data_IF_635234264913
#
_entry.id   IF_635234264913
#
_cell.length_a   1.000
_cell.length_b   1.000
_cell.length_c   1.000
_cell.angle_alpha   90.00
_cell.angle_beta   90.00
_cell.angle_gamma   90.00
#
_symmetry.space_group_name_H-M   'P 1'
#
loop_
_entity.id
_entity.type
_entity.pdbx_description
1 polymer ?
#
# COMPACT_ATOMS: atom_id res chain seq x y z
N UNK A 1 10.55 -0.23 -17.90
CA UNK A 1 9.00 -0.03 -18.78
C UNK A 1 8.63 0.98 -18.83
N UNK A 2 7.98 2.04 -19.94
CA UNK A 2 7.48 2.83 -19.84
C UNK A 2 5.95 3.11 -19.34
N UNK A 3 5.59 3.57 -18.40
CA UNK A 3 4.43 3.58 -17.89
C UNK A 3 2.98 4.51 -18.64
N UNK A 4 1.86 4.51 -18.89
CA UNK A 4 0.93 5.27 -19.54
C UNK A 4 1.08 6.36 -18.46
N UNK A 5 1.10 6.34 -16.76
CA UNK A 5 1.90 7.40 -15.93
C UNK A 5 3.06 8.22 -16.34
N UNK A 6 3.94 7.89 -16.92
CA UNK A 6 5.01 8.44 -17.14
C UNK A 6 4.93 9.34 -18.50
N UNK A 7 4.11 8.73 -19.60
CA UNK A 7 3.99 9.26 -20.84
C UNK A 7 2.90 10.54 -20.00
N UNK A 8 1.69 10.35 -19.50
CA UNK A 8 0.71 11.39 -18.79
C UNK A 8 2.11 12.68 -17.79
N UNK A 9 2.93 12.18 -17.44
CA UNK A 9 3.70 13.31 -16.60
C UNK A 9 4.67 14.09 -17.76
N UNK A 10 5.18 13.18 -18.76
CA UNK A 10 5.63 14.31 -19.99
C UNK A 10 5.07 14.78 -20.79
N UNK A 11 3.24 14.53 -20.99
CA UNK A 11 2.97 15.50 -21.61
C UNK A 11 2.19 16.19 -20.67
N UNK A 12 1.79 16.22 -19.76
CA UNK A 12 1.79 17.63 -18.53
C UNK A 12 2.89 18.54 -18.57
N UNK A 13 4.13 18.15 -18.15
CA UNK A 13 5.37 18.54 -18.23
C UNK A 13 5.54 19.63 -19.87
N UNK A 14 5.06 19.03 -20.63
CA UNK A 14 5.46 19.38 -22.04
C UNK A 14 4.05 20.47 -22.40
N UNK A 15 2.92 20.66 -22.03
CA UNK A 15 1.89 21.14 -21.83
C UNK A 15 2.25 22.44 -20.92
N UNK A 16 2.78 22.31 -20.26
CA UNK A 16 3.34 23.17 -19.07
C UNK A 16 4.11 24.26 -19.40
N UNK A 17 4.97 23.60 -20.09
CA UNK A 17 6.74 23.82 -20.73
C UNK A 17 6.11 24.87 -22.36
N UNK A 18 5.25 24.66 -23.02
CA UNK A 18 4.33 25.25 -24.09
C UNK A 18 3.69 26.03 -23.36
N UNK A 19 3.24 26.04 -22.50
CA UNK A 19 2.21 26.96 -21.93
C UNK A 19 2.76 28.39 -21.18
N UNK A 20 3.97 27.77 -20.36
CA UNK A 20 4.45 28.39 -19.78
C UNK A 20 5.98 29.56 -20.90
N UNK A 21 6.17 29.05 -21.65
CA UNK A 21 7.23 29.66 -22.79
C UNK A 21 6.42 30.12 -23.70
N UNK A 22 5.20 30.14 -24.10
CA UNK A 22 4.01 31.38 -24.23
C UNK A 22 3.84 32.46 -24.08
N UNK A 23 3.21 31.92 -22.58
CA UNK A 23 3.07 33.26 -21.72
C UNK A 23 4.98 34.13 -21.04
N UNK A 24 6.20 33.42 -21.45
CA UNK A 24 7.08 34.06 -21.32
C UNK A 24 7.75 35.03 -22.11
N UNK A 25 7.02 35.32 -22.85
CA UNK A 25 7.33 36.52 -24.32
C UNK A 25 7.25 37.43 -23.40
N UNK A 26 6.05 38.10 -22.64
CA UNK A 26 5.37 39.18 -22.15
C UNK A 26 5.73 39.15 -20.36
N UNK A 27 6.33 38.82 -19.94
CA UNK A 27 6.65 38.37 -18.25
C UNK A 27 7.41 38.02 -17.96
N UNK A 28 8.33 37.40 -18.84
CA UNK A 28 10.07 36.46 -18.35
C UNK A 28 10.10 35.43 -17.63
N UNK A 29 11.49 35.12 -17.46
CA UNK A 29 11.57 33.60 -16.69
C UNK A 29 10.61 32.79 -15.29
N UNK A 30 10.33 33.95 -14.79
CA UNK A 30 9.44 33.54 -13.67
C UNK A 30 8.32 33.04 -13.79
N UNK A 31 7.98 33.35 -14.99
CA UNK A 31 6.48 32.66 -15.49
C UNK A 31 6.71 30.96 -16.24
N UNK A 32 7.98 31.37 -16.65
CA UNK A 32 7.74 29.66 -16.99
C UNK A 32 8.58 28.40 -15.87
N UNK A 33 9.09 29.20 -14.44
CA UNK A 33 9.48 28.60 -13.08
C UNK A 33 7.76 28.31 -12.83
N UNK A 34 7.32 29.06 -13.11
CA UNK A 34 5.86 28.93 -12.20
C UNK A 34 5.48 28.13 -12.54
N UNK A 35 4.72 28.56 -14.54
CA UNK A 35 4.15 27.35 -15.14
C UNK A 35 4.56 25.66 -15.00
N UNK A 36 6.24 25.36 -14.68
CA UNK A 36 6.50 24.06 -15.00
C UNK A 36 6.11 23.31 -13.32
N UNK A 37 6.04 24.51 -12.12
CA UNK A 37 6.16 24.07 -11.22
C UNK A 37 4.28 23.60 -10.60
N UNK A 38 3.68 24.56 -11.45
CA UNK A 38 2.14 24.16 -11.47
C UNK A 38 2.02 23.39 -12.32
N UNK A 39 2.74 22.93 -13.40
CA UNK A 39 1.76 21.59 -14.37
C UNK A 39 2.82 20.14 -13.74
N UNK A 40 3.69 20.33 -12.61
CA UNK A 40 4.64 19.84 -12.30
C UNK A 40 3.78 18.85 -11.02
N UNK A 41 2.64 19.84 -10.36
CA UNK A 41 2.03 19.38 -9.19
C UNK A 41 0.47 18.58 -9.51
N UNK A 42 0.15 19.61 -10.94
CA UNK A 42 -0.87 19.06 -11.31
C UNK A 42 -0.76 17.58 -11.66
N UNK A 43 0.54 17.21 -12.87
CA UNK A 43 0.95 16.60 -13.14
C UNK A 43 0.86 15.43 -12.26
N UNK A 44 1.70 15.46 -10.83
CA UNK A 44 1.44 14.39 -9.72
C UNK A 44 0.12 14.41 -9.19
N UNK A 45 -0.91 15.60 -9.06
CA UNK A 45 -1.94 15.25 -8.72
C UNK A 45 -2.92 14.16 -9.64
N UNK A 46 -2.83 14.61 -10.86
CA UNK A 46 -3.48 13.70 -11.56
C UNK A 46 -3.10 11.97 -11.57
N UNK A 47 -1.37 12.39 -11.71
CA UNK A 47 -1.17 10.94 -11.81
C UNK A 47 -0.93 10.33 -10.44
N UNK A 48 -1.22 10.76 -9.29
CA UNK A 48 -1.48 9.94 -8.42
C UNK A 48 -3.22 9.58 -8.39
N UNK A 49 -4.00 10.41 -8.91
CA UNK A 49 -5.71 10.37 -8.34
C UNK A 49 -5.82 8.55 -8.78
N UNK A 50 -5.83 7.54 -9.25
CA UNK A 50 -5.95 6.41 -9.84
C UNK A 50 -6.19 5.50 -8.61
N UNK A 51 -4.59 6.19 -8.07
CA UNK A 51 -4.14 5.42 -6.74
C UNK A 51 -4.89 5.75 -5.55
N UNK A 52 -5.15 7.43 -5.28
CA UNK A 52 -5.68 7.31 -4.27
C UNK A 52 -6.77 7.14 -4.26
N UNK A 53 -7.81 7.31 -5.39
CA UNK A 53 -9.40 6.87 -5.55
C UNK A 53 -9.44 5.20 -5.52
N UNK A 54 -8.38 4.29 -5.98
CA UNK A 54 -8.47 3.00 -5.57
C UNK A 54 -8.46 2.98 -4.32
N UNK A 55 -7.21 3.54 -3.57
CA UNK A 55 -7.15 3.51 -2.18
C UNK A 55 -7.73 3.83 -1.05
N UNK A 56 -8.87 5.02 -1.49
CA UNK A 56 -10.16 5.32 -0.53
C UNK A 56 -10.89 4.89 -1.27
N UNK A 57 -11.80 4.20 -2.47
CA UNK A 57 -12.50 2.78 -2.88
C UNK A 57 -12.55 1.62 -1.69
N UNK A 58 -11.21 1.28 -1.62
CA UNK A 58 -10.99 0.24 -0.87
C UNK A 58 -11.19 0.21 0.40
N UNK A 59 -10.79 1.80 0.86
CA UNK A 59 -11.23 2.13 2.64
C UNK A 59 -12.49 2.35 2.55
N UNK A 60 -13.42 2.85 1.80
CA UNK A 60 -15.02 3.01 1.58
C UNK A 60 -15.81 1.31 1.91
N UNK A 61 -14.68 0.58 0.82
CA UNK A 61 -15.91 -0.63 0.80
C UNK A 61 -15.67 -1.67 2.08
N UNK A 62 -14.51 -1.66 2.78
CA UNK A 62 -13.76 -1.86 4.39
C UNK A 62 -14.97 -1.60 5.38
N UNK A 63 -14.98 -0.39 5.10
CA UNK A 63 -15.87 0.17 5.89
C UNK A 63 -17.21 0.31 5.84
N UNK A 64 -17.74 -0.33 4.88
CA UNK A 64 -19.10 -0.55 4.44
C UNK A 64 -19.67 -2.65 4.47
N UNK A 65 -18.44 -2.93 4.59
CA UNK A 65 -18.48 -4.29 4.42
C UNK A 65 -18.68 -4.57 5.75
N UNK A 66 -19.71 -5.80 6.44
CA UNK A 66 -20.24 -6.32 7.40
C UNK A 66 -18.92 -6.83 8.08
N UNK A 67 -18.59 -7.19 9.48
CA UNK A 67 -17.38 -8.14 10.19
C UNK A 67 -17.84 -9.37 9.57
N UNK A 68 -18.35 -10.22 9.82
CA UNK A 68 -18.81 -11.65 8.72
C UNK A 68 -18.10 -11.51 7.64
N UNK A 69 -18.54 -10.33 6.48
CA UNK A 69 -18.41 -10.23 5.26
C UNK A 69 -16.17 -10.23 5.35
N UNK A 70 -15.62 -9.26 6.17
CA UNK A 70 -14.57 -8.99 6.89
C UNK A 70 -13.46 -10.42 6.89
N UNK A 71 -14.04 -11.16 7.93
CA UNK A 71 -13.60 -12.75 8.27
C UNK A 71 -13.73 -13.50 6.95
N UNK A 72 -14.43 -13.47 6.37
CA UNK A 72 -14.84 -14.66 5.18
C UNK A 72 -13.81 -13.94 4.02
N UNK A 73 -13.10 -12.66 3.67
CA UNK A 73 -11.98 -11.88 2.91
C UNK A 73 -11.01 -12.25 3.63
N UNK A 74 -10.91 -12.21 5.02
CA UNK A 74 -9.88 -12.35 5.98
C UNK A 74 -8.99 -13.60 5.21
N UNK A 75 -9.81 -14.70 5.45
CA UNK A 75 -9.40 -15.85 4.91
C UNK A 75 -9.14 -16.02 3.44
N UNK A 76 -9.91 -14.97 2.33
CA UNK A 76 -9.38 -15.39 1.30
C UNK A 76 -7.97 -14.41 0.58
N UNK A 77 -8.03 -13.20 1.38
CA UNK A 77 -6.89 -12.20 0.96
C UNK A 77 -6.07 -11.71 1.87
N UNK A 78 -5.10 -12.81 2.01
CA UNK A 78 -3.99 -12.27 2.59
C UNK A 78 -3.08 -11.37 2.71
N UNK A 79 -3.41 -10.55 1.09
CA UNK A 79 -2.08 -9.18 1.24
C UNK A 79 -2.92 -8.46 1.60
N UNK A 80 -4.05 -8.37 1.83
CA UNK A 80 -4.49 -7.26 3.30
C UNK A 80 -5.07 -7.45 4.16
N UNK A 81 -4.62 -8.80 4.97
CA UNK A 81 -4.86 -9.16 6.38
C UNK A 81 -4.44 -7.66 7.54
N UNK A 82 -3.29 -7.36 7.43
CA UNK A 82 -3.15 -6.23 8.50
C UNK A 82 -4.34 -5.08 8.09
N UNK A 83 -5.05 -4.63 6.94
CA UNK A 83 -5.81 -3.80 6.98
C UNK A 83 -7.34 -4.30 7.16
N UNK A 84 -7.65 -5.34 6.86
CA UNK A 84 -9.12 -5.93 7.74
C UNK A 84 -8.90 -6.45 8.90
N UNK A 85 -7.62 -6.39 9.65
CA UNK A 85 -7.80 -7.23 10.86
C UNK A 85 -7.74 -5.41 11.66
N UNK A 86 -6.89 -4.76 11.04
CA UNK A 86 -7.03 -2.83 11.67
C UNK A 86 -8.69 -2.76 11.94
N UNK A 87 -9.57 -2.95 10.51
CA UNK A 87 -10.73 -2.52 10.25
C UNK A 87 -11.88 -3.61 11.48
N UNK A 88 -11.27 -4.28 11.81
CA UNK A 88 -12.12 -5.25 12.70
C UNK A 88 -11.77 -4.88 14.24
N UNK A 89 -10.31 -4.68 14.63
CA UNK A 89 -10.22 -4.01 15.76
C UNK A 89 -10.98 -2.93 15.77
N UNK A 90 -11.01 -1.90 15.01
CA UNK A 90 -12.21 -0.49 14.77
C UNK A 90 -13.66 -1.17 15.43
N UNK A 91 -14.04 -1.88 14.92
CA UNK A 91 -15.14 -2.30 15.55
C UNK A 91 -14.87 -3.10 16.57
N UNK A 92 -14.70 -3.16 17.79
CA UNK A 92 -14.69 -3.86 18.68
C UNK A 92 -14.41 -5.35 18.73
N UNK A 93 -13.97 -6.03 17.79
CA UNK A 93 -13.55 -7.20 17.63
C UNK A 93 -12.06 -7.45 18.51
N UNK A 94 -12.07 -8.54 19.10
CA UNK A 94 -10.56 -9.08 20.07
C UNK A 94 -9.67 -8.76 19.44
N UNK A 95 -8.22 -8.76 19.36
CA UNK A 95 -7.03 -8.74 18.80
C UNK A 95 -6.83 -10.53 18.95
N UNK A 96 -7.08 -11.11 19.60
CA UNK A 96 -6.00 -12.56 20.21
C UNK A 96 -6.92 -13.35 19.23
N UNK A 97 -7.95 -12.85 18.39
CA UNK A 97 -9.27 -14.28 17.99
C UNK A 97 -8.29 -14.62 16.50
N UNK A 98 -7.72 -13.25 16.19
CA UNK A 98 -6.47 -13.26 14.46
C UNK A 98 -5.62 -13.72 14.63
N UNK A 99 -4.97 -14.55 16.49
CA UNK A 99 -3.25 -14.76 16.41
C UNK A 99 -3.32 -15.91 15.98
N UNK A 100 -4.10 -17.17 16.10
CA UNK A 100 -4.11 -18.36 15.02
C UNK A 100 -3.61 -18.40 13.55
N UNK A 101 -4.83 -17.28 12.89
CA UNK A 101 -4.74 -16.93 11.51
C UNK A 101 -3.12 -16.31 11.17
N UNK A 102 -2.78 -15.33 12.03
CA UNK A 102 -1.39 -15.11 11.89
C UNK A 102 -0.11 -16.11 12.04
N UNK A 103 -0.50 -16.67 13.51
CA UNK A 103 1.09 -17.81 13.38
C UNK A 103 0.32 -18.85 12.21
N UNK A 104 -0.37 -19.14 11.64
CA UNK A 104 -1.10 -20.04 10.42
C UNK A 104 0.34 -19.08 9.03
N UNK A 105 -0.73 -17.65 8.58
CA UNK A 105 0.47 -17.57 7.98
C UNK A 105 2.17 -17.62 7.73
N UNK A 106 2.32 -17.32 8.78
CA UNK A 106 3.80 -17.35 9.32
C UNK A 106 4.26 -18.93 9.14
N UNK A 107 3.44 -19.82 9.32
CA UNK A 107 3.97 -21.52 8.58
C UNK A 107 3.80 -21.57 7.40
N UNK A 108 3.22 -21.21 6.87
CA UNK A 108 2.56 -21.37 5.52
C UNK A 108 3.73 -21.18 4.38
N UNK A 109 3.96 -22.39 3.74
CA UNK A 109 4.73 -23.00 2.61
C UNK A 109 4.77 -21.94 1.29
N UNK A 110 3.62 -21.03 1.17
CA UNK A 110 3.39 -20.45 0.49
C UNK A 110 4.53 -18.67 1.23
N UNK A 111 5.57 -18.33 0.00
CA UNK A 111 6.48 -16.79 0.72
C UNK A 111 5.55 -15.91 0.36
N UNK A 112 4.35 -15.62 -0.14
CA UNK A 112 3.69 -14.50 0.03
C UNK A 112 2.74 -14.36 1.06
N UNK A 113 2.10 -15.23 1.34
CA UNK A 113 1.79 -15.54 3.05
C UNK A 113 2.56 -15.13 3.71
N UNK A 114 3.50 -16.16 4.16
CA UNK A 114 4.78 -16.20 5.10
C UNK A 114 4.61 -14.19 5.17
N UNK A 115 5.35 -13.78 4.01
CA UNK A 115 5.51 -12.37 3.69
C UNK A 115 4.56 -11.51 4.61
N UNK A 116 3.09 -11.59 4.25
CA UNK A 116 2.23 -11.35 4.02
C UNK A 116 1.71 -11.43 5.97
N UNK A 117 2.42 -12.50 6.38
CA UNK A 117 2.64 -12.90 8.01
C UNK A 117 2.53 -12.18 8.67
N UNK A 118 4.69 -12.04 8.43
CA UNK A 118 5.46 -11.37 8.82
C UNK A 118 4.80 -9.84 8.92
N UNK A 119 4.30 -8.92 8.31
CA UNK A 119 4.39 -7.85 8.04
C UNK A 119 3.01 -7.50 8.89
N UNK A 120 1.66 -8.53 9.09
CA UNK A 120 0.53 -8.60 10.15
C UNK A 120 1.25 -8.55 11.13
N UNK A 121 2.46 -9.66 11.47
CA UNK A 121 2.48 -9.88 13.41
C UNK A 121 3.30 -9.04 13.95
N UNK A 122 4.36 -8.22 12.41
CA UNK A 122 5.51 -6.83 13.30
C UNK A 122 4.14 -5.82 13.74
N UNK A 123 3.04 -5.70 13.38
CA UNK A 123 2.41 -4.51 13.74
C UNK A 123 0.84 -5.22 14.88
N UNK A 124 0.46 -6.26 15.07
CA UNK A 124 -0.18 -6.46 16.04
C UNK A 124 0.46 -7.74 16.78
N UNK A 125 1.35 -8.49 16.69
CA UNK A 125 1.49 -9.81 17.28
C UNK A 125 3.40 -9.77 17.47
N UNK A 126 3.74 -8.89 17.67
CA UNK A 126 5.60 -8.61 17.47
C UNK A 126 6.46 -10.14 18.11
N UNK A 127 5.46 -10.73 19.28
CA UNK A 127 6.16 -11.71 20.18
C UNK A 127 5.91 -13.28 19.08
N UNK A 128 5.31 -13.22 18.00
CA UNK A 128 4.62 -14.27 17.15
C UNK A 128 6.50 -14.52 16.35
N UNK A 129 6.86 -13.04 16.10
CA UNK A 129 8.15 -13.13 15.41
C UNK A 129 9.08 -13.37 16.09
N UNK A 130 9.52 -13.00 17.49
CA UNK A 130 10.59 -13.61 18.60
C UNK A 130 10.73 -15.18 18.42
N UNK A 131 9.47 -16.15 17.92
CA UNK A 131 9.36 -17.00 18.13
C UNK A 131 9.43 -17.83 17.10
N UNK A 132 9.47 -17.29 15.86
CA UNK A 132 9.71 -18.05 14.44
C UNK A 132 11.71 -17.72 13.98
N UNK A 133 12.35 -17.15 14.79
CA UNK A 133 13.68 -16.85 14.81
C UNK A 133 14.27 -18.03 15.41
N UNK A 134 13.81 -18.61 16.23
CA UNK A 134 14.73 -19.92 17.51
C UNK A 134 14.26 -21.12 16.51
N UNK A 135 13.54 -21.55 15.95
CA UNK A 135 12.80 -22.45 15.40
C UNK A 135 13.32 -22.86 14.22
N UNK A 136 14.02 -21.13 13.20
CA UNK A 136 15.13 -21.79 12.12
C UNK A 136 16.34 -21.70 12.37
N UNK A 137 16.88 -21.26 13.83
CA UNK A 137 18.14 -21.68 14.25
C UNK A 137 18.36 -22.90 14.33
N UNK A 138 17.30 -23.88 15.11
CA UNK A 138 17.52 -25.05 15.32
C UNK A 138 17.17 -25.90 14.23
N UNK A 139 16.74 -26.09 13.13
CA UNK A 139 16.24 -26.57 12.14
C UNK A 139 17.51 -26.67 11.13
N UNK A 140 18.89 -25.50 11.03
CA UNK A 140 19.66 -25.60 10.46
C UNK A 140 20.86 -26.42 11.15
N UNK A 141 21.08 -26.66 12.81
CA UNK A 141 21.91 -27.15 13.53
C UNK A 141 21.90 -28.71 13.39
N UNK A 142 20.75 -29.19 12.92
CA UNK A 142 20.34 -30.61 13.07
C UNK A 142 20.71 -30.96 11.62
N UNK A 143 21.47 -30.27 10.53
CA UNK A 143 21.85 -30.98 9.00
C UNK A 143 23.41 -30.27 8.80
N UNK A 144 23.81 -30.28 10.23
CA UNK A 144 25.90 -30.56 10.28
C UNK A 144 26.21 -31.48 10.76
#
# INVERSE_FOLDING_TARGET
MFTFFDLLKLLGAAAGAVIGGSYGSSFGWPAAIVGTLAGLIVGMLVGNLPWTASRAWMHYDLKRSSVAKLRDRLQREHSISHLLIGELLSRGEPLEQFRDYVAELLRSHDALERRCGEGTARMWFPELLAGSSSSSSAAKADRQ
#
